data_IF_162837701365
#
_entry.id   IF_162837701365
#
_cell.length_a   1.000
_cell.length_b   1.000
_cell.length_c   1.000
_cell.angle_alpha   90.00
_cell.angle_beta   90.00
_cell.angle_gamma   90.00
#
_symmetry.space_group_name_H-M   'P 1'
#
loop_
_entity.id
_entity.type
_entity.pdbx_description
1 polymer ?
#
# COMPACT_ATOMS: atom_id res chain seq x y z
N UNK A 1 -0.10 -78.24 -16.25
CA UNK A 1 -0.03 -76.73 -17.07
C UNK A 1 0.31 -76.05 -16.12
N UNK A 2 1.66 -75.31 -15.65
CA UNK A 2 2.97 -75.23 -16.39
C UNK A 2 2.98 -74.34 -17.34
N UNK A 3 3.45 -73.10 -17.25
CA UNK A 3 4.28 -72.21 -17.65
C UNK A 3 4.10 -70.94 -17.03
N UNK A 4 4.99 -70.59 -16.19
CA UNK A 4 6.38 -70.11 -16.79
C UNK A 4 6.60 -68.32 -17.05
N UNK A 5 7.25 -67.38 -15.68
CA UNK A 5 7.74 -65.88 -15.82
C UNK A 5 6.35 -64.97 -16.65
N UNK A 6 7.05 -63.65 -15.58
CA UNK A 6 8.40 -63.11 -14.93
C UNK A 6 8.18 -62.29 -13.72
N UNK A 7 9.38 -62.45 -12.80
CA UNK A 7 9.22 -61.62 -12.26
C UNK A 7 9.71 -60.18 -12.64
N UNK A 8 8.86 -58.80 -12.07
CA UNK A 8 9.62 -57.81 -12.37
C UNK A 8 9.25 -57.00 -10.70
N UNK A 9 11.06 -56.94 -10.52
CA UNK A 9 10.88 -56.24 -9.26
C UNK A 9 10.89 -54.57 -9.52
N UNK A 10 9.58 -54.14 -9.35
CA UNK A 10 9.19 -52.49 -8.86
C UNK A 10 9.78 -52.30 -7.28
N UNK A 11 10.96 -51.32 -7.63
CA UNK A 11 11.41 -50.41 -6.23
C UNK A 11 9.74 -49.33 -6.42
N UNK A 12 9.61 -49.59 -4.89
CA UNK A 12 8.43 -48.73 -4.06
C UNK A 12 9.25 -47.50 -3.75
N UNK A 13 9.14 -46.85 -5.02
CA UNK A 13 9.11 -45.01 -4.69
C UNK A 13 7.76 -44.38 -4.55
N UNK A 14 7.57 -44.54 -2.84
CA UNK A 14 6.86 -43.65 -2.36
C UNK A 14 7.10 -42.07 -2.70
N UNK A 15 6.93 -41.65 -4.20
CA UNK A 15 7.00 -40.25 -4.41
C UNK A 15 6.28 -39.62 -3.20
N UNK A 16 6.49 -39.04 -2.07
CA UNK A 16 5.87 -37.83 -1.89
C UNK A 16 6.40 -36.90 -2.50
N UNK A 17 4.57 -35.96 -2.85
CA UNK A 17 4.25 -34.99 -3.68
C UNK A 17 4.69 -33.82 -2.79
N UNK A 18 6.18 -33.30 -3.02
CA UNK A 18 5.76 -31.76 -2.31
C UNK A 18 5.28 -30.88 -3.27
N UNK A 19 4.60 -30.17 -2.77
CA UNK A 19 3.70 -29.18 -3.02
C UNK A 19 4.37 -27.87 -4.30
N UNK A 20 5.58 -27.92 -4.26
CA UNK A 20 6.25 -26.95 -5.32
C UNK A 20 6.34 -27.54 -5.96
N UNK A 21 5.96 -28.71 -6.83
CA UNK A 21 6.06 -29.64 -8.15
C UNK A 21 4.76 -29.19 -9.18
N UNK A 22 3.95 -27.99 -8.78
CA UNK A 22 2.63 -28.38 -9.14
C UNK A 22 2.70 -26.85 -10.41
N UNK A 23 3.82 -26.37 -10.40
CA UNK A 23 4.16 -24.87 -10.97
C UNK A 23 5.14 -25.43 -12.37
N UNK A 24 4.17 -26.18 -13.27
CA UNK A 24 4.21 -26.73 -14.55
C UNK A 24 4.91 -25.30 -15.44
N UNK A 25 5.49 -25.71 -16.32
CA UNK A 25 6.88 -24.68 -17.22
C UNK A 25 5.64 -24.51 -18.33
N UNK A 26 6.00 -23.35 -18.85
CA UNK A 26 5.63 -22.76 -20.29
C UNK A 26 6.32 -21.82 -20.52
N UNK A 27 6.78 -22.27 -22.14
CA UNK A 27 7.77 -21.75 -23.28
C UNK A 27 7.65 -20.27 -23.66
N UNK A 28 8.30 -19.27 -23.46
CA UNK A 28 9.13 -18.77 -23.85
C UNK A 28 8.30 -17.42 -23.97
N UNK A 29 7.54 -16.73 -22.83
CA UNK A 29 6.32 -15.57 -22.21
C UNK A 29 7.28 -14.72 -21.87
N UNK A 30 6.89 -13.57 -21.99
CA UNK A 30 6.56 -12.35 -20.92
C UNK A 30 7.27 -12.81 -19.43
N UNK A 31 8.71 -12.00 -19.26
CA UNK A 31 8.85 -12.14 -17.84
C UNK A 31 7.90 -11.25 -16.98
N UNK A 32 6.88 -11.60 -16.66
CA UNK A 32 5.84 -11.28 -15.76
C UNK A 32 6.91 -11.21 -14.30
N UNK A 33 7.38 -10.04 -13.88
CA UNK A 33 8.28 -9.87 -12.47
C UNK A 33 7.59 -10.88 -11.43
N UNK A 34 8.22 -10.99 -10.65
CA UNK A 34 7.43 -12.38 -9.63
C UNK A 34 7.18 -11.58 -8.44
N UNK A 35 5.93 -11.84 -8.01
CA UNK A 35 5.12 -11.49 -6.56
C UNK A 35 5.76 -11.35 -5.41
N UNK A 36 5.91 -9.96 -5.43
CA UNK A 36 6.39 -9.80 -3.79
C UNK A 36 5.79 -9.71 -2.68
N UNK A 37 6.25 -9.95 -1.52
CA UNK A 37 5.36 -10.48 -0.12
C UNK A 37 5.34 -8.59 0.36
N UNK A 38 4.44 -8.20 1.40
CA UNK A 38 4.12 -7.32 1.62
C UNK A 38 5.19 -6.88 2.04
N UNK A 39 5.88 -7.20 3.21
CA UNK A 39 6.91 -6.92 4.48
C UNK A 39 8.45 -6.65 2.74
N UNK A 40 8.38 -7.12 1.95
CA UNK A 40 9.72 -7.08 0.98
C UNK A 40 9.43 -6.01 0.13
N UNK A 41 7.88 -5.11 0.24
CA UNK A 41 7.70 -4.30 -0.49
C UNK A 41 8.76 -3.02 0.52
N UNK A 42 8.09 -3.20 1.58
CA UNK A 42 8.76 -2.18 3.11
C UNK A 42 10.14 -2.30 2.84
N UNK A 43 10.42 -3.28 3.08
CA UNK A 43 11.55 -3.39 3.16
C UNK A 43 12.77 -2.94 1.45
N UNK A 44 12.39 -3.04 0.65
CA UNK A 44 12.74 -2.65 -0.74
C UNK A 44 12.88 -1.15 -0.51
N UNK A 45 11.69 -0.42 -0.15
CA UNK A 45 10.79 0.90 -0.23
C UNK A 45 12.58 1.51 0.77
N UNK A 46 12.67 0.83 1.95
CA UNK A 46 13.65 1.38 3.28
C UNK A 46 14.82 1.50 2.36
N UNK A 47 14.78 0.81 1.83
CA UNK A 47 16.65 0.55 2.06
C UNK A 47 16.94 1.75 0.26
N UNK A 48 15.84 1.45 0.03
CA UNK A 48 15.99 2.46 -1.34
C UNK A 48 15.99 3.99 -1.14
N UNK A 49 14.99 4.26 -0.18
CA UNK A 49 14.54 5.96 0.44
C UNK A 49 15.88 5.88 0.63
N UNK A 50 16.58 5.18 1.91
CA UNK A 50 17.46 5.57 2.49
C UNK A 50 19.16 5.74 2.04
N UNK A 51 19.21 5.46 0.95
CA UNK A 51 20.18 5.18 -0.09
C UNK A 51 20.30 6.43 -0.91
N UNK A 52 18.86 6.93 -1.18
CA UNK A 52 18.34 8.06 -2.07
C UNK A 52 18.65 9.50 -1.07
N UNK A 53 18.23 9.05 0.40
CA UNK A 53 18.69 10.59 1.46
C UNK A 53 20.24 11.38 1.21
N UNK A 54 21.22 10.04 1.26
CA UNK A 54 22.30 10.08 0.85
C UNK A 54 22.63 11.17 -0.82
N UNK A 55 22.17 10.69 -1.34
CA UNK A 55 22.57 10.77 -2.60
C UNK A 55 21.74 12.18 -3.30
N UNK A 56 20.66 12.39 -3.01
CA UNK A 56 19.28 13.51 -3.67
C UNK A 56 20.01 14.38 -2.49
N UNK A 57 20.58 14.54 -1.41
CA UNK A 57 20.81 15.53 -0.35
C UNK A 57 22.51 15.80 -0.16
N UNK A 58 23.34 14.67 -0.15
CA UNK A 58 24.45 15.50 -0.21
C UNK A 58 25.07 15.11 0.75
N UNK A 59 25.94 14.34 1.47
CA UNK A 59 26.82 13.61 2.68
C UNK A 59 26.36 12.40 3.19
N UNK A 60 26.72 11.04 2.65
CA UNK A 60 26.05 9.94 3.37
C UNK A 60 26.71 9.81 4.97
N UNK A 61 25.23 9.85 6.16
CA UNK A 61 25.78 9.67 7.18
C UNK A 61 25.48 7.83 8.01
N UNK A 62 26.12 7.14 8.04
CA UNK A 62 25.99 5.63 8.69
C UNK A 62 24.42 5.90 9.37
N UNK A 63 25.01 6.53 10.60
CA UNK A 63 23.63 6.91 11.55
C UNK A 63 22.55 7.42 10.84
N UNK A 64 22.66 8.16 9.94
CA UNK A 64 21.17 8.11 9.11
C UNK A 64 20.39 7.64 8.58
N UNK A 65 21.23 6.37 7.76
CA UNK A 65 20.83 5.63 7.24
C UNK A 65 19.95 4.32 8.09
N UNK A 66 20.20 4.33 9.12
CA UNK A 66 19.82 3.29 10.42
C UNK A 66 17.85 3.85 10.70
N UNK A 67 18.21 5.18 11.23
CA UNK A 67 17.46 6.27 11.63
C UNK A 67 16.06 6.02 10.85
N UNK A 68 16.80 6.71 9.45
CA UNK A 68 15.99 6.59 8.07
C UNK A 68 15.01 4.86 7.76
N UNK A 69 15.68 4.19 7.68
CA UNK A 69 15.57 2.39 7.57
C UNK A 69 14.21 2.43 9.10
N UNK A 70 14.90 2.90 9.96
CA UNK A 70 13.66 2.20 11.50
C UNK A 70 12.58 3.06 11.13
N UNK A 71 12.15 4.28 10.45
CA UNK A 71 11.64 5.15 10.30
C UNK A 71 10.48 4.88 9.31
N UNK A 72 10.89 4.63 8.23
CA UNK A 72 10.13 3.84 7.20
C UNK A 72 9.56 3.00 7.40
N UNK A 73 10.51 1.55 8.40
CA UNK A 73 10.05 0.50 8.88
C UNK A 73 8.51 0.81 9.59
N UNK A 74 8.58 1.53 10.30
CA UNK A 74 7.36 1.63 11.51
C UNK A 74 6.21 2.18 10.62
N UNK A 75 6.41 3.01 9.61
CA UNK A 75 5.04 3.95 9.07
C UNK A 75 4.81 2.44 7.86
N UNK A 76 5.67 1.32 7.79
CA UNK A 76 5.56 0.57 6.54
C UNK A 76 4.26 -0.58 7.41
N UNK A 77 4.74 -0.43 8.73
CA UNK A 77 3.90 -1.70 9.82
C UNK A 77 2.69 -1.67 9.89
N UNK A 78 1.81 -0.40 9.45
CA UNK A 78 0.06 -0.63 9.27
C UNK A 78 -0.12 -0.97 8.06
N UNK A 79 0.37 -0.61 7.00
CA UNK A 79 0.10 -1.36 5.69
C UNK A 79 0.71 -2.79 5.13
N UNK A 80 2.04 -3.32 6.39
CA UNK A 80 2.01 -4.75 6.12
C UNK A 80 0.72 -5.24 6.84
N UNK A 81 0.41 -5.16 8.08
CA UNK A 81 -0.52 -5.82 8.76
C UNK A 81 -1.70 -5.65 7.99
N UNK A 82 -1.99 -4.54 7.19
CA UNK A 82 -3.24 -4.53 6.33
C UNK A 82 -3.37 -5.51 5.32
N UNK A 83 -2.20 -5.65 4.60
CA UNK A 83 -1.66 -6.66 3.47
C UNK A 83 -1.66 -7.98 3.75
N UNK A 84 -1.41 -8.43 5.05
CA UNK A 84 -1.26 -9.51 6.08
C UNK A 84 -2.89 -10.15 6.14
N UNK A 85 -3.84 -9.24 6.09
CA UNK A 85 -5.25 -9.59 6.44
C UNK A 85 -6.13 -10.17 4.66
N UNK A 86 -6.63 -11.35 4.89
CA UNK A 86 -7.01 -11.88 3.69
C UNK A 86 -8.16 -10.80 2.83
N UNK A 87 -8.76 -9.97 3.73
CA UNK A 87 -10.17 -9.46 3.05
C UNK A 87 -9.55 -8.27 2.66
N UNK A 88 -7.99 -7.86 2.36
CA UNK A 88 -7.50 -6.74 1.38
C UNK A 88 -7.18 -7.78 0.08
N UNK A 89 -7.32 -8.83 0.24
CA UNK A 89 -6.82 -9.44 -1.20
C UNK A 89 -5.77 -8.98 -1.68
N UNK A 90 -4.52 -9.22 -0.97
CA UNK A 90 -3.29 -8.33 -1.34
C UNK A 90 -2.79 -9.11 -2.99
N UNK A 91 -2.64 -8.51 -3.69
CA UNK A 91 -1.64 -8.50 -4.48
C UNK A 91 -0.69 -8.13 -5.02
N UNK A 92 0.25 -9.28 -4.91
CA UNK A 92 1.90 -9.33 -4.91
C UNK A 92 2.45 -8.92 -6.45
N UNK A 93 1.71 -9.31 -7.53
CA UNK A 93 2.23 -8.76 -8.81
C UNK A 93 2.36 -7.37 -8.82
N UNK A 94 0.88 -6.45 -8.52
CA UNK A 94 0.47 -5.38 -8.32
C UNK A 94 1.33 -4.56 -7.37
N UNK A 95 1.46 -5.14 -6.72
CA UNK A 95 2.38 -4.78 -5.54
C UNK A 95 4.04 -4.31 -5.91
N UNK A 96 4.73 -5.32 -6.68
CA UNK A 96 5.47 -4.92 -7.50
C UNK A 96 5.93 -4.16 -8.25
N UNK A 97 4.43 -3.64 -9.47
CA UNK A 97 4.57 -2.96 -10.24
C UNK A 97 4.64 -1.42 -9.69
N UNK A 98 3.93 -1.06 -8.57
CA UNK A 98 3.68 -0.36 -7.10
C UNK A 98 5.74 0.17 -7.05
N UNK A 99 6.22 -1.16 -6.76
CA UNK A 99 7.48 -0.79 -5.78
C UNK A 99 8.28 -0.17 -7.29
N UNK A 100 8.32 -1.45 -8.08
CA UNK A 100 8.90 -0.31 -9.49
C UNK A 100 9.24 0.91 -10.15
N UNK A 101 7.91 1.66 -9.91
CA UNK A 101 7.74 3.14 -10.11
C UNK A 101 7.89 3.86 -8.98
N UNK A 102 7.91 3.14 -7.72
CA UNK A 102 8.27 4.15 -6.72
C UNK A 102 9.69 4.31 -6.59
N UNK A 103 10.19 2.91 -6.82
CA UNK A 103 12.02 2.84 -7.31
C UNK A 103 12.73 3.62 -8.42
N UNK A 104 11.49 3.64 -9.71
CA UNK A 104 12.46 4.97 -10.39
C UNK A 104 11.89 6.26 -10.13
N UNK A 105 11.37 6.76 -8.92
CA UNK A 105 11.23 7.83 -8.61
C UNK A 105 12.08 8.31 -7.66
N UNK A 106 12.56 7.15 -7.01
CA UNK A 106 13.18 7.45 -5.80
C UNK A 106 14.87 7.65 -6.73
N UNK A 107 15.01 6.84 -7.82
CA UNK A 107 16.40 7.16 -8.79
C UNK A 107 16.48 8.44 -9.50
N UNK A 108 14.83 8.46 -9.45
CA UNK A 108 15.22 10.13 -10.44
C UNK A 108 15.17 11.30 -9.23
N UNK A 109 15.48 10.62 -8.11
CA UNK A 109 15.17 12.05 -6.47
C UNK A 109 13.59 12.98 -6.96
N UNK A 110 12.71 12.31 -7.28
CA UNK A 110 11.38 12.92 -7.78
C UNK A 110 10.96 12.94 -6.54
N UNK A 111 10.24 14.59 -6.33
CA UNK A 111 9.68 14.66 -4.76
C UNK A 111 7.96 14.11 -4.81
N UNK A 112 7.95 13.75 -5.99
CA UNK A 112 6.18 13.25 -6.10
C UNK A 112 6.24 11.42 -5.92
N UNK A 113 7.36 11.27 -5.54
CA UNK A 113 6.99 9.76 -4.80
C UNK A 113 6.22 9.61 -3.47
N UNK A 114 6.17 10.53 -2.64
CA UNK A 114 4.97 10.64 -1.09
C UNK A 114 3.52 10.40 -1.71
N UNK A 115 3.06 11.48 -2.53
CA UNK A 115 1.90 11.34 -2.98
C UNK A 115 1.75 9.86 -4.06
N UNK A 116 2.53 9.53 -4.80
CA UNK A 116 2.51 8.55 -5.71
C UNK A 116 2.31 7.41 -4.03
N UNK A 117 2.51 6.80 -3.55
CA UNK A 117 2.74 6.07 -2.30
C UNK A 117 1.70 5.88 -1.84
N UNK A 118 0.62 7.06 -1.69
CA UNK A 118 -0.48 6.97 -1.26
C UNK A 118 -1.60 7.31 -1.97
N UNK A 119 -1.54 7.64 -3.06
CA UNK A 119 -2.79 7.53 -3.85
C UNK A 119 -3.25 6.03 -4.23
N UNK A 120 -3.97 6.12 -4.90
CA UNK A 120 -5.04 5.01 -5.40
C UNK A 120 -4.34 3.84 -6.56
N UNK A 121 -3.55 4.88 -7.18
CA UNK A 121 -1.91 3.85 -7.95
C UNK A 121 -0.84 3.29 -6.94
N UNK A 122 -0.60 3.73 -5.94
CA UNK A 122 -0.04 3.35 -5.09
C UNK A 122 0.05 2.32 -4.48
N UNK A 123 0.43 2.03 -3.34
CA UNK A 123 0.49 1.03 -2.38
C UNK A 123 -1.14 0.55 -2.15
N UNK A 124 -1.85 1.32 -1.99
CA UNK A 124 -3.57 0.81 -1.86
C UNK A 124 -4.36 0.00 -3.15
N UNK A 125 -3.15 0.71 -4.31
CA UNK A 125 -3.65 -0.27 -5.84
C UNK A 125 -3.63 -2.02 -5.18
N UNK A 126 -2.30 -1.94 -4.54
CA UNK A 126 -1.96 -3.94 -4.35
C UNK A 126 -3.10 -4.55 -3.10
N UNK A 127 -3.96 -3.51 -2.44
CA UNK A 127 -5.19 -4.19 -2.15
C UNK A 127 -6.85 -4.10 -2.50
N UNK A 128 -6.55 -5.42 -3.47
CA UNK A 128 -7.63 -5.24 -4.15
C UNK A 128 -8.80 -5.59 -3.84
N UNK A 129 -9.37 -5.96 -2.20
CA UNK A 129 -10.57 -6.26 -1.86
C UNK A 129 -11.17 -7.46 -1.86
N UNK A 130 -12.23 -7.88 -1.21
CA UNK A 130 -13.11 -8.99 -1.41
C UNK A 130 -14.63 -9.13 -1.50
N UNK A 131 -14.91 -7.48 -1.29
CA UNK A 131 -15.99 -7.25 -1.39
C UNK A 131 -16.40 -6.69 -2.61
N UNK A 132 -17.38 -7.24 -3.35
CA UNK A 132 -18.11 -6.72 -4.76
C UNK A 132 -18.75 -5.10 -4.48
N UNK A 133 -18.80 -4.25 -5.66
CA UNK A 133 -19.54 -3.01 -5.30
C UNK A 133 -20.87 -2.77 -4.96
N UNK A 134 -21.57 -2.14 -4.36
CA UNK A 134 -22.71 -2.40 -3.49
C UNK A 134 -22.59 -3.16 -2.53
N UNK A 135 -22.46 -4.67 -1.86
CA UNK A 135 -21.74 -4.90 -1.27
C UNK A 135 -21.73 -4.70 0.43
N UNK A 136 -22.39 -5.27 1.72
CA UNK A 136 -21.80 -4.80 2.63
C UNK A 136 -20.06 -4.78 3.24
N UNK A 137 -19.36 -3.98 3.37
CA UNK A 137 -17.77 -4.54 3.76
C UNK A 137 -17.87 -4.52 5.46
N UNK A 138 -18.98 -3.57 6.03
CA UNK A 138 -18.45 -3.98 7.09
C UNK A 138 -19.39 -3.83 8.29
N UNK A 139 -20.08 -4.09 9.39
CA UNK A 139 -20.79 -4.18 10.13
C UNK A 139 -20.91 -3.79 11.88
N UNK A 140 -21.36 -2.71 12.50
CA UNK A 140 -21.36 -2.26 14.01
C UNK A 140 -20.82 -0.81 13.31
N UNK A 141 -20.87 0.05 14.80
CA UNK A 141 -20.73 1.21 14.69
C UNK A 141 -19.44 1.91 14.63
N UNK A 142 -18.23 1.02 14.75
CA UNK A 142 -16.98 1.06 14.70
C UNK A 142 -16.70 -0.66 14.07
N UNK A 143 -16.27 -0.03 12.71
CA UNK A 143 -15.44 -1.58 12.30
C UNK A 143 -14.15 -1.06 12.61
N UNK A 144 -13.39 -2.60 12.14
CA UNK A 144 -11.83 -2.86 11.86
C UNK A 144 -11.69 -2.21 10.89
N UNK A 145 -10.10 -1.62 11.23
CA UNK A 145 -9.77 -0.34 10.22
C UNK A 145 -9.43 -1.22 8.59
N UNK A 146 -9.17 -2.26 8.78
CA UNK A 146 -9.09 -2.95 7.91
C UNK A 146 -10.56 -3.41 6.55
N UNK A 147 -11.51 -3.58 7.67
CA UNK A 147 -12.32 -3.67 6.72
C UNK A 147 -12.93 -2.56 5.76
N UNK A 148 -12.13 -1.09 6.19
CA UNK A 148 -12.41 -0.15 5.24
C UNK A 148 -11.52 -0.46 4.36
N UNK A 149 -10.80 -1.72 3.80
CA UNK A 149 -10.03 -1.70 2.58
C UNK A 149 -10.24 -3.04 2.05
N UNK A 150 -11.88 -3.97 2.41
CA UNK A 150 -12.28 -4.97 1.82
C UNK A 150 -12.98 -4.59 0.65
N UNK A 151 -12.95 -3.41 0.27
CA UNK A 151 -14.06 -2.87 -0.85
C UNK A 151 -13.08 -3.06 -2.47
N UNK A 152 -13.64 -3.80 -3.55
CA UNK A 152 -13.39 -4.25 -4.72
C UNK A 152 -13.01 -3.11 -5.69
N UNK A 153 -12.49 -2.70 -6.45
CA UNK A 153 -12.51 -1.78 -7.84
C UNK A 153 -12.01 -0.21 -7.21
N UNK A 154 -11.45 -0.43 -6.27
CA UNK A 154 -11.09 0.74 -5.53
C UNK A 154 -12.56 1.37 -4.92
N UNK A 155 -13.34 0.70 -4.62
CA UNK A 155 -14.39 1.49 -3.90
C UNK A 155 -14.08 1.99 -2.78
N UNK A 156 -14.81 2.68 -1.74
CA UNK A 156 -14.40 2.88 -0.79
C UNK A 156 -16.06 2.18 0.09
N UNK A 157 -15.38 1.66 1.18
CA UNK A 157 -16.46 1.12 2.44
C UNK A 157 -17.08 2.30 3.28
N UNK A 158 -17.71 3.04 2.63
CA UNK A 158 -18.57 3.64 3.74
C UNK A 158 -20.36 3.88 4.41
N UNK A 159 -19.81 4.45 5.20
CA UNK A 159 -20.81 4.17 6.07
C UNK A 159 -22.67 5.12 5.89
N UNK A 160 -23.12 3.56 5.20
CA UNK A 160 -24.59 4.15 4.59
C UNK A 160 -25.87 4.29 6.20
N UNK A 161 -25.71 4.09 6.98
CA UNK A 161 -26.43 4.07 8.72
C UNK A 161 -25.68 3.68 9.53
N UNK A 162 -25.64 4.47 10.92
CA UNK A 162 -25.09 3.81 12.32
C UNK A 162 -24.07 3.07 12.71
N UNK A 163 -24.86 1.43 11.81
CA UNK A 163 -24.22 0.42 12.10
C UNK A 163 -24.45 -0.20 10.52
N UNK A 164 -24.00 0.53 9.39
CA UNK A 164 -24.04 -0.29 8.48
C UNK A 164 -22.94 0.34 7.32
N UNK A 165 -21.92 -0.64 6.72
CA UNK A 165 -20.99 -0.07 5.34
C UNK A 165 -21.08 -0.77 4.16
N UNK A 166 -21.03 0.13 3.11
CA UNK A 166 -21.27 -0.66 1.84
C UNK A 166 -19.91 -0.36 0.59
N UNK A 167 -19.60 -1.34 0.28
CA UNK A 167 -18.84 -0.63 -1.04
C UNK A 167 -19.01 0.38 -2.13
N UNK A 168 -19.35 1.63 -1.67
CA UNK A 168 -19.81 2.45 -3.06
C UNK A 168 -18.69 2.77 -3.83
N UNK A 169 -18.68 4.00 -4.61
CA UNK A 169 -17.96 4.70 -4.88
C UNK A 169 -17.32 5.74 -4.53
N UNK A 170 -16.43 6.00 -4.42
CA UNK A 170 -15.39 7.22 -3.74
C UNK A 170 -16.35 8.72 -3.96
N UNK A 171 -16.83 9.12 -2.23
CA UNK A 171 -17.79 10.46 -2.32
C UNK A 171 -17.37 11.60 -2.67
N UNK A 172 -18.04 12.30 -3.55
CA UNK A 172 -18.33 13.90 -3.72
C UNK A 172 -18.10 14.32 -2.45
N UNK A 173 -17.74 16.05 -2.61
CA UNK A 173 -17.61 16.96 -1.56
C UNK A 173 -18.85 17.17 -0.82
N UNK A 174 -18.45 16.25 0.40
CA UNK A 174 -19.55 16.90 1.46
C UNK A 174 -20.14 15.46 1.84
N UNK A 175 -19.68 14.34 1.03
CA UNK A 175 -19.70 12.95 1.60
C UNK A 175 -19.15 12.66 2.75
N UNK A 176 -19.64 11.18 3.55
CA UNK A 176 -18.93 11.12 4.49
C UNK A 176 -18.19 10.21 4.38
N UNK A 177 -16.56 10.11 5.10
CA UNK A 177 -15.51 9.49 4.96
C UNK A 177 -15.01 9.30 5.86
N UNK A 178 -14.07 8.07 6.34
CA UNK A 178 -13.25 7.78 7.04
C UNK A 178 -11.96 7.89 7.26
N UNK A 179 -11.24 7.55 5.65
CA UNK A 179 -10.21 7.17 4.84
C UNK A 179 -9.70 8.41 3.67
N UNK A 180 -8.89 9.00 3.20
CA UNK A 180 -8.77 9.76 2.57
C UNK A 180 -9.05 9.36 0.69
N UNK A 181 -8.96 8.29 0.93
CA UNK A 181 -9.43 7.57 -0.46
C UNK A 181 -11.00 7.26 -0.79
N UNK A 182 -11.51 7.35 0.55
CA UNK A 182 -12.70 7.15 0.35
C UNK A 182 -13.85 8.65 -0.25
N UNK A 183 -12.99 9.55 -0.64
CA UNK A 183 -13.11 10.97 -1.25
C UNK A 183 -12.97 10.62 -2.76
N UNK A 184 -13.70 11.25 -3.82
CA UNK A 184 -12.95 11.94 -5.00
C UNK A 184 -11.90 11.97 -5.28
N UNK A 185 -11.11 11.94 -6.23
CA UNK A 185 -10.34 12.66 -6.87
C UNK A 185 -9.97 14.27 -6.50
N UNK A 186 -8.84 14.54 -6.18
CA UNK A 186 -8.82 16.06 -5.44
C UNK A 186 -9.32 16.44 -4.19
N UNK A 187 -9.94 15.26 -3.48
CA UNK A 187 -10.24 15.46 -2.48
C UNK A 187 -9.75 14.59 -1.10
N UNK A 188 -10.02 15.02 0.33
CA UNK A 188 -8.83 14.05 1.23
C UNK A 188 -10.73 14.18 2.48
N UNK A 189 -10.46 13.43 3.21
CA UNK A 189 -11.25 13.03 4.47
C UNK A 189 -10.92 14.06 5.78
N UNK A 190 -11.54 15.15 5.97
CA UNK A 190 -11.62 15.87 7.11
C UNK A 190 -12.03 15.30 8.17
N UNK A 191 -11.22 14.64 8.96
CA UNK A 191 -11.41 14.04 10.05
C UNK A 191 -9.89 14.27 11.33
N UNK A 192 -10.65 14.05 12.39
CA UNK A 192 -9.25 14.22 13.58
C UNK A 192 -8.90 12.84 13.90
N UNK A 193 -9.62 11.82 13.25
CA UNK A 193 -8.59 10.80 13.48
C UNK A 193 -9.24 9.65 12.44
N UNK A 194 -8.43 9.83 11.15
CA UNK A 194 -8.52 8.38 10.03
C UNK A 194 -8.68 7.03 10.69
N UNK A 195 -9.91 6.51 9.65
CA UNK A 195 -10.32 5.26 10.26
C UNK A 195 -11.20 5.43 11.33
N UNK A 196 -11.20 5.89 12.65
CA UNK A 196 -11.71 5.83 14.04
C UNK A 196 -12.70 7.04 13.70
N UNK A 197 -13.37 8.22 13.35
CA UNK A 197 -14.04 8.89 13.58
C UNK A 197 -14.53 9.22 11.97
N UNK A 198 -15.63 9.32 11.88
CA UNK A 198 -15.99 9.66 10.41
C UNK A 198 -15.70 11.33 9.68
N UNK A 199 -15.52 11.32 9.13
CA UNK A 199 -14.99 12.92 8.32
C UNK A 199 -16.44 13.15 7.42
N UNK A 200 -15.75 14.61 6.67
CA UNK A 200 -16.33 15.35 5.64
C UNK A 200 -15.12 14.82 4.12
N UNK A 201 -15.77 14.77 2.98
CA UNK A 201 -14.87 14.87 1.66
C UNK A 201 -14.61 16.19 1.45
N UNK A 202 -13.54 17.12 1.89
CA UNK A 202 -13.20 18.08 1.18
C UNK A 202 -12.40 18.36 0.29
N UNK A 203 -11.96 19.74 -0.34
CA UNK A 203 -11.21 20.05 -1.42
C UNK A 203 -9.78 19.97 -0.81
N UNK A 204 -8.76 19.58 -1.20
CA UNK A 204 -7.37 19.67 -1.13
C UNK A 204 -6.87 21.11 -0.88
N UNK A 205 -5.87 21.74 -0.21
CA UNK A 205 -6.03 22.80 0.07
C UNK A 205 -4.41 23.20 -0.64
N UNK A 206 -4.48 24.16 -1.59
CA UNK A 206 -2.96 25.06 -2.21
C UNK A 206 -2.06 25.16 -1.09
N UNK A 207 -0.86 25.04 -1.78
CA UNK A 207 0.42 25.94 -0.42
C UNK A 207 -0.50 27.11 -0.18
N UNK A 208 0.12 27.37 1.41
CA UNK A 208 0.42 28.31 2.31
C UNK A 208 -1.21 27.94 2.73
N UNK A 209 -2.50 27.18 2.58
CA UNK A 209 -3.74 27.02 3.19
C UNK A 209 -2.96 26.28 4.49
N UNK A 210 -3.85 26.41 5.58
CA UNK A 210 -3.46 25.29 6.71
C UNK A 210 -3.70 24.38 7.03
N UNK A 211 -2.98 23.35 7.36
CA UNK A 211 -3.11 21.66 7.71
C UNK A 211 -2.76 21.40 9.01
N UNK A 212 -3.84 20.17 9.23
CA UNK A 212 -3.11 19.21 10.16
C UNK A 212 -2.86 17.98 9.97
N UNK A 213 -2.82 17.73 8.56
CA UNK A 213 -2.33 16.49 8.28
C UNK A 213 -1.84 16.92 6.59
N UNK A 214 -0.77 15.83 6.43
CA UNK A 214 -0.38 15.95 4.92
C UNK A 214 -1.45 15.77 3.68
N UNK A 215 -2.61 14.56 4.05
CA UNK A 215 -3.46 14.81 3.27
C UNK A 215 -4.37 15.91 2.83
N UNK A 216 -4.41 17.06 3.81
CA UNK A 216 -4.91 17.90 3.22
C UNK A 216 -4.55 18.88 2.18
N UNK A 217 -3.35 19.03 2.07
CA UNK A 217 -2.83 19.14 1.25
C UNK A 217 -2.74 18.88 -0.27
N UNK A 218 -2.50 19.64 -1.44
CA UNK A 218 -2.41 19.15 -2.61
C UNK A 218 -1.08 18.66 -3.26
N UNK A 219 -0.20 19.18 -2.59
CA UNK A 219 1.38 18.42 -2.40
C UNK A 219 1.46 17.51 -1.77
N UNK A 220 0.54 17.15 -0.91
CA UNK A 220 0.94 15.22 0.03
C UNK A 220 1.74 16.19 1.17
N UNK A 221 1.72 17.14 1.51
CA UNK A 221 2.63 17.54 2.60
C UNK A 221 1.99 19.12 3.43
N UNK A 222 2.67 18.84 4.80
CA UNK A 222 1.75 19.54 6.05
C UNK A 222 3.11 19.97 6.72
N UNK A 223 3.77 21.01 6.64
CA UNK A 223 5.06 21.80 7.81
C UNK A 223 4.38 22.88 8.83
N UNK A 224 4.64 22.54 10.10
CA UNK A 224 4.24 23.75 11.02
C UNK A 224 2.91 24.30 10.78
N UNK A 225 2.50 22.95 10.52
CA UNK A 225 0.44 23.67 9.86
C UNK A 225 0.12 24.00 8.48
N UNK A 226 0.89 24.44 8.07
CA UNK A 226 0.62 24.95 6.33
C UNK A 226 1.26 23.67 5.07
N UNK A 227 0.33 23.85 4.29
CA UNK A 227 0.50 23.41 2.81
C UNK A 227 1.80 23.78 2.26
N UNK A 228 2.77 22.87 2.24
CA UNK A 228 4.01 23.50 1.24
C UNK A 228 4.47 22.77 0.06
N UNK A 229 4.71 23.63 -1.04
CA UNK A 229 5.57 22.70 -2.17
C UNK A 229 6.46 21.31 -1.54
N UNK A 230 6.18 20.59 -2.50
CA UNK A 230 6.78 19.84 -2.78
C UNK A 230 8.27 19.55 -3.44
N UNK A 231 8.70 19.66 -2.73
CA UNK A 231 10.15 19.69 -3.06
C UNK A 231 11.31 18.51 -2.97
N UNK A 232 12.82 18.33 -3.83
CA UNK A 232 13.18 17.50 -3.11
C UNK A 232 13.70 16.90 -2.34
N UNK A 233 14.21 19.10 -1.70
CA UNK A 233 14.68 18.69 -0.64
C UNK A 233 13.88 18.37 1.07
N UNK A 234 12.05 18.65 0.62
CA UNK A 234 11.29 18.39 1.47
C UNK A 234 11.13 16.62 1.39
N UNK A 235 10.89 15.92 0.47
CA UNK A 235 10.94 14.41 -0.04
C UNK A 235 11.78 13.74 0.37
N UNK A 236 13.43 14.26 0.39
CA UNK A 236 14.24 13.37 0.38
C UNK A 236 15.31 14.07 1.57
N UNK A 237 15.15 15.19 2.12
CA UNK A 237 16.74 15.57 2.79
C UNK A 237 16.02 16.38 3.88
N UNK A 238 14.86 16.69 4.47
CA UNK A 238 13.82 16.73 5.47
C UNK A 238 14.07 16.13 6.12
N UNK A 239 14.66 14.33 6.24
CA UNK A 239 14.72 13.45 7.50
C UNK A 239 16.34 13.97 8.41
N UNK A 240 16.14 14.96 9.29
CA UNK A 240 16.23 15.27 10.43
C UNK A 240 15.96 14.56 12.04
N UNK A 241 15.40 13.19 11.60
CA UNK A 241 15.22 12.65 12.85
C UNK A 241 14.02 13.18 14.01
N UNK A 242 13.87 14.24 13.37
CA UNK A 242 12.80 14.77 14.39
C UNK A 242 11.57 14.77 13.43
N UNK A 243 10.94 13.49 13.66
CA UNK A 243 9.64 13.41 13.01
C UNK A 243 8.38 15.24 13.76
N UNK A 244 7.80 15.29 12.75
CA UNK A 244 6.26 16.37 13.11
C UNK A 244 5.74 15.34 14.48
#
# INVERSE_FOLDING_TARGET
MRALFLALLLPACTLALDPDDLMGGGDGGITTPDPIPARGVCESLAEAYCDAEARCCGAPDPSRRERCASWIASRCAGWVALADDARTAYDGALARAVLDEALARIDACDPSLVPFLSSVEGLPAALEGTVEPGEACASGAEPATVALHACREQHACVRIAPSRWNCLTPMARGGTCRLDRDCAEGLFCDTDAPGEVDGTCEPKRPEGGECARAAACSSALCVDGDCVALTQTNAYCAFDGRAP
#
